data_IF_575048678556
#
_entry.id   IF_575048678556
#
_cell.length_a   1.000
_cell.length_b   1.000
_cell.length_c   1.000
_cell.angle_alpha   90.00
_cell.angle_beta   90.00
_cell.angle_gamma   90.00
#
_symmetry.space_group_name_H-M   'P 1'
#
loop_
_entity.id
_entity.type
_entity.pdbx_description
1 polymer ?
#
# COMPACT_ATOMS: atom_id res chain seq x y z
N UNK A 1 8.37 -21.22 -2.79
CA UNK A 1 7.14 -21.32 -1.81
C UNK A 1 7.66 -21.62 -0.61
N UNK A 2 6.74 -20.46 0.25
CA UNK A 2 6.91 -20.34 1.63
C UNK A 2 5.54 -21.59 2.28
N UNK A 3 5.86 -22.75 2.31
CA UNK A 3 4.51 -23.51 3.04
C UNK A 3 4.68 -23.29 5.08
N UNK A 4 3.47 -22.23 4.79
CA UNK A 4 3.42 -21.97 6.42
C UNK A 4 2.42 -22.82 6.73
N UNK A 5 2.44 -23.73 7.57
CA UNK A 5 1.52 -25.08 8.04
C UNK A 5 0.81 -24.32 9.02
N UNK A 6 0.81 -23.43 10.26
CA UNK A 6 0.64 -22.74 11.39
C UNK A 6 0.40 -21.33 11.30
N UNK A 7 -0.42 -20.39 11.80
CA UNK A 7 -0.33 -19.34 12.12
C UNK A 7 -0.77 -19.26 13.81
N UNK A 8 -0.04 -18.14 14.71
CA UNK A 8 -0.24 -18.58 16.04
C UNK A 8 -0.50 -19.83 16.47
N UNK A 9 0.25 -21.15 15.86
CA UNK A 9 -0.41 -22.47 16.59
C UNK A 9 -1.60 -22.64 16.28
N UNK A 10 -2.29 -22.35 15.07
CA UNK A 10 -3.40 -22.93 14.54
C UNK A 10 -3.21 -23.16 12.65
N UNK A 11 -3.40 -24.31 12.63
CA UNK A 11 -3.33 -24.56 11.14
C UNK A 11 -4.38 -24.10 10.15
N UNK A 12 -3.44 -23.52 9.04
CA UNK A 12 -3.83 -22.81 8.49
C UNK A 12 -5.71 -23.01 7.76
N UNK A 13 -5.57 -24.33 7.55
CA UNK A 13 -6.43 -24.96 6.83
C UNK A 13 -8.04 -24.96 7.39
N UNK A 14 -7.67 -24.43 8.84
CA UNK A 14 -8.89 -24.12 9.87
C UNK A 14 -9.31 -22.57 10.20
N UNK A 15 -8.39 -21.89 9.46
CA UNK A 15 -8.34 -20.54 9.30
C UNK A 15 -9.64 -19.92 8.57
N UNK A 16 -10.55 -19.09 8.66
CA UNK A 16 -11.20 -18.09 8.11
C UNK A 16 -10.55 -17.18 6.85
N UNK A 17 -10.45 -17.61 5.62
CA UNK A 17 -9.38 -17.37 4.80
C UNK A 17 -9.93 -15.43 4.82
N UNK A 18 -10.79 -15.16 4.72
CA UNK A 18 -11.23 -13.83 4.88
C UNK A 18 -10.79 -12.93 6.01
N UNK A 19 -10.67 -13.33 7.60
CA UNK A 19 -10.05 -12.99 8.20
C UNK A 19 -8.59 -13.20 8.68
N UNK A 20 -7.89 -14.31 7.69
CA UNK A 20 -6.54 -13.97 7.08
C UNK A 20 -6.26 -12.91 6.81
N UNK A 21 -6.85 -12.81 5.55
CA UNK A 21 -6.68 -11.57 4.30
C UNK A 21 -6.74 -10.50 4.96
N UNK A 22 -7.57 -9.91 5.53
CA UNK A 22 -7.95 -8.49 6.18
C UNK A 22 -6.97 -8.35 7.23
N UNK A 23 -6.04 -9.18 7.81
CA UNK A 23 -5.03 -9.16 8.79
C UNK A 23 -3.84 -9.12 8.09
N UNK A 24 -3.99 -9.36 6.70
CA UNK A 24 -2.77 -9.07 6.36
C UNK A 24 -2.51 -8.39 5.44
N UNK A 25 -1.22 -7.53 5.08
CA UNK A 25 -1.17 -6.06 4.14
C UNK A 25 0.30 -7.00 3.62
N UNK A 26 0.43 -7.02 2.16
CA UNK A 26 1.21 -7.21 1.33
C UNK A 26 1.39 -6.11 -0.24
N UNK A 27 2.87 -5.69 0.22
CA UNK A 27 3.49 -4.95 -0.88
C UNK A 27 4.34 -5.97 -1.79
N UNK A 28 3.95 -6.28 -3.32
CA UNK A 28 4.99 -6.94 -4.05
C UNK A 28 5.30 -5.89 -4.98
N UNK A 29 6.90 -6.91 -5.57
CA UNK A 29 7.92 -5.79 -6.31
C UNK A 29 7.18 -4.91 -7.21
N UNK A 30 6.63 -5.36 -7.97
CA UNK A 30 5.64 -4.44 -9.09
C UNK A 30 4.07 -4.50 -8.51
N UNK A 31 4.01 -3.24 -7.90
CA UNK A 31 2.33 -2.91 -7.50
C UNK A 31 1.82 -2.64 -8.04
N UNK A 32 0.36 -3.72 -8.36
CA UNK A 32 -0.52 -2.78 -9.35
C UNK A 32 -1.57 -1.65 -8.85
N UNK A 33 -1.66 -0.74 -9.36
CA UNK A 33 -2.54 0.42 -9.36
C UNK A 33 -3.41 0.40 -10.25
N UNK A 34 -4.64 0.43 -9.94
CA UNK A 34 -5.99 0.54 -10.96
C UNK A 34 -6.26 2.00 -11.69
N UNK A 35 -7.07 1.45 -12.24
CA UNK A 35 -7.21 3.10 -13.41
C UNK A 35 -7.88 3.95 -12.92
N UNK A 36 -7.75 4.53 -11.60
CA UNK A 36 -7.88 5.21 -10.23
C UNK A 36 -7.36 6.27 -10.20
N UNK A 37 -8.12 7.30 -9.02
CA UNK A 37 -7.03 8.43 -8.98
C UNK A 37 -6.03 7.77 -7.48
N UNK A 38 -5.41 8.78 -7.19
CA UNK A 38 -4.03 8.22 -6.40
C UNK A 38 -5.06 8.23 -5.01
N UNK A 39 -5.66 8.93 -4.62
CA UNK A 39 -6.82 8.73 -3.24
C UNK A 39 -7.10 7.31 -3.27
N UNK A 40 -7.95 7.18 -4.45
CA UNK A 40 -8.88 5.75 -4.41
C UNK A 40 -8.03 4.20 -4.47
N UNK A 41 -6.86 4.66 -4.88
CA UNK A 41 -5.47 3.73 -5.09
C UNK A 41 -5.07 3.59 -3.20
N UNK A 42 -5.04 4.40 -2.72
CA UNK A 42 -4.68 4.82 -1.13
C UNK A 42 -5.47 3.98 -0.45
N UNK A 43 -7.27 4.29 -0.65
CA UNK A 43 -8.01 4.00 -0.23
C UNK A 43 -8.61 2.79 -0.54
N UNK A 44 -8.41 2.01 -1.57
CA UNK A 44 -8.62 0.66 -1.78
C UNK A 44 -8.67 -0.20 -1.12
N UNK A 45 -9.56 -0.82 -0.85
CA UNK A 45 -10.08 -2.12 0.72
C UNK A 45 -10.43 -1.98 1.87
N UNK A 46 -9.95 -0.42 2.10
CA UNK A 46 -10.98 0.28 2.90
C UNK A 46 -12.18 1.20 2.77
N UNK A 47 -12.85 1.04 3.30
CA UNK A 47 -14.43 1.79 2.93
C UNK A 47 -14.29 2.87 4.57
N UNK A 48 -15.18 4.01 3.95
CA UNK A 48 -15.34 5.24 4.92
C UNK A 48 -14.22 5.78 5.24
N UNK A 49 -12.78 5.85 4.03
CA UNK A 49 -12.02 6.14 4.71
C UNK A 49 -11.71 7.74 4.33
N UNK A 50 -11.27 8.76 5.55
CA UNK A 50 -11.49 10.00 5.24
C UNK A 50 -9.93 10.64 4.54
N UNK A 51 -10.54 12.20 4.31
CA UNK A 51 -9.17 12.79 3.57
C UNK A 51 -8.44 12.53 4.44
N UNK A 52 -8.44 13.08 5.08
CA UNK A 52 -6.78 13.15 6.72
C UNK A 52 -6.08 11.87 6.79
N UNK A 53 -6.83 10.43 6.69
CA UNK A 53 -6.00 9.16 6.54
C UNK A 53 -5.30 9.16 5.76
N UNK A 54 -5.98 9.62 4.32
CA UNK A 54 -4.93 9.43 2.95
C UNK A 54 -3.91 10.02 3.23
N UNK A 55 -4.22 11.28 3.63
CA UNK A 55 -2.89 12.26 3.63
C UNK A 55 -1.80 11.89 5.05
N UNK A 56 -2.11 10.66 5.65
CA UNK A 56 -1.45 10.91 7.14
C UNK A 56 -0.82 9.24 6.36
N UNK A 57 -1.59 8.41 5.80
CA UNK A 57 -0.86 7.39 4.79
C UNK A 57 0.07 7.35 4.21
N UNK A 58 -0.21 8.30 3.22
CA UNK A 58 0.63 9.14 2.41
C UNK A 58 1.74 9.79 2.86
N UNK A 59 2.09 10.38 3.72
CA UNK A 59 2.86 10.98 4.64
C UNK A 59 3.88 10.26 5.09
N UNK A 60 3.58 8.95 5.48
CA UNK A 60 4.03 7.90 6.45
C UNK A 60 4.35 6.94 5.07
N UNK A 61 4.03 6.92 4.32
CA UNK A 61 4.89 6.35 2.92
C UNK A 61 5.44 7.52 2.16
N UNK A 62 5.91 8.69 2.61
CA UNK A 62 6.99 9.53 1.49
C UNK A 62 6.36 9.37 0.89
N UNK A 63 5.20 9.78 0.10
CA UNK A 63 4.73 9.96 -1.14
C UNK A 63 4.00 11.39 -1.10
N UNK A 64 3.51 11.82 0.08
CA UNK A 64 2.77 13.18 0.01
C UNK A 64 2.70 14.15 -0.75
N UNK A 65 4.24 14.73 -0.80
CA UNK A 65 4.86 15.96 -1.42
C UNK A 65 5.22 15.77 -3.31
N UNK A 66 5.30 14.63 -2.93
CA UNK A 66 5.32 14.31 -4.86
C UNK A 66 4.06 14.33 -5.28
N UNK A 67 2.70 13.67 -4.63
CA UNK A 67 1.60 14.01 -5.05
C UNK A 67 0.74 15.32 -5.39
N UNK A 68 1.64 16.27 -3.76
CA UNK A 68 1.43 17.89 -4.17
C UNK A 68 2.18 18.67 -5.28
N UNK A 69 2.92 18.19 -5.90
CA UNK A 69 3.88 18.66 -6.76
C UNK A 69 2.70 18.11 -8.16
N UNK A 70 1.83 17.30 -8.29
CA UNK A 70 0.90 16.79 -9.54
C UNK A 70 -0.32 17.66 -9.73
N UNK A 71 -0.48 18.32 -10.90
CA UNK A 71 -1.44 19.19 -11.11
C UNK A 71 -2.74 18.98 -10.47
N UNK A 72 -3.27 17.56 -10.32
CA UNK A 72 -4.38 17.19 -9.90
C UNK A 72 -4.27 17.02 -8.45
N UNK A 73 -3.04 16.86 -7.94
CA UNK A 73 -2.97 16.17 -6.89
C UNK A 73 -3.43 14.94 -6.41
N UNK A 74 -4.12 14.02 -5.07
CA UNK A 74 -4.46 13.51 -5.06
C UNK A 74 -5.53 12.79 -5.82
N UNK A 75 -6.27 13.73 -6.74
CA UNK A 75 -7.29 13.15 -7.75
C UNK A 75 -6.23 12.80 -9.19
N UNK A 76 -5.20 12.80 -9.47
CA UNK A 76 -4.38 12.95 -10.00
C UNK A 76 -5.22 11.13 -10.96
N UNK A 77 -5.26 10.82 -12.10
CA UNK A 77 -5.87 9.53 -12.19
C UNK A 77 -4.49 8.60 -12.87
N UNK A 78 -3.97 7.70 -12.15
CA UNK A 78 -3.05 6.80 -12.82
C UNK A 78 -3.35 5.81 -13.89
N UNK A 79 -2.66 5.64 -14.59
CA UNK A 79 -3.10 4.53 -16.09
C UNK A 79 -2.67 5.48 -17.53
N UNK A 80 -3.39 4.56 -18.36
CA UNK A 80 -3.28 4.65 -19.70
C UNK A 80 -2.86 6.19 -20.55
N UNK A 81 -3.32 7.08 -19.65
CA UNK A 81 -3.87 8.18 -20.07
C UNK A 81 -3.67 9.56 -18.95
N UNK A 82 -3.08 8.86 -17.60
CA UNK A 82 -2.82 9.10 -16.72
C UNK A 82 -1.44 9.79 -16.43
N UNK A 83 -1.02 9.42 -15.13
CA UNK A 83 0.38 9.96 -14.46
C UNK A 83 1.35 8.88 -15.02
N UNK A 84 2.45 8.75 -15.46
CA UNK A 84 3.34 8.13 -15.30
C UNK A 84 4.14 8.07 -14.30
N UNK A 85 3.71 6.67 -13.13
CA UNK A 85 4.70 6.75 -12.38
C UNK A 85 5.81 6.04 -12.20
N UNK A 86 6.66 6.54 -11.77
CA UNK A 86 8.17 5.56 -11.21
C UNK A 86 7.61 4.29 -10.54
N UNK A 87 8.39 3.35 -10.45
CA UNK A 87 8.58 2.09 -10.02
C UNK A 87 8.38 2.33 -8.54
N UNK A 88 9.28 3.16 -8.17
CA UNK A 88 9.20 3.81 -6.10
C UNK A 88 7.90 4.85 -5.94
N UNK A 89 7.59 4.96 -6.72
CA UNK A 89 5.91 6.13 -6.56
C UNK A 89 5.43 4.95 -6.60
N UNK A 90 5.00 4.03 -7.67
CA UNK A 90 3.62 2.87 -7.21
C UNK A 90 4.15 2.36 -5.95
N UNK A 91 5.18 1.83 -6.04
CA UNK A 91 5.81 1.37 -4.27
C UNK A 91 5.25 1.64 -3.29
N UNK A 92 5.67 3.08 -3.34
CA UNK A 92 4.78 4.02 -1.99
C UNK A 92 3.55 4.41 -2.09
N UNK A 93 2.75 4.37 -3.11
CA UNK A 93 1.33 4.45 -3.16
C UNK A 93 0.80 3.00 -2.68
N UNK A 94 1.21 1.80 -2.43
CA UNK A 94 1.10 0.47 -2.45
C UNK A 94 1.32 0.25 -0.77
N UNK A 95 2.49 0.90 -0.40
CA UNK A 95 2.54 1.21 1.35
C UNK A 95 1.86 1.85 1.96
N UNK A 96 1.27 3.22 1.30
CA UNK A 96 0.58 3.47 1.85
C UNK A 96 -1.27 3.37 1.73
N UNK A 97 -1.16 2.39 0.85
CA UNK A 97 -2.59 1.64 0.40
C UNK A 97 -2.83 0.74 2.16
N UNK A 98 -1.59 -0.11 2.11
CA UNK A 98 -1.34 -0.97 3.16
C UNK A 98 -1.53 -0.35 4.61
N UNK A 99 -0.45 0.75 4.78
CA UNK A 99 -0.48 1.62 6.51
C UNK A 99 -2.07 2.04 6.83
N UNK A 100 -2.72 2.63 5.91
CA UNK A 100 -3.89 3.16 5.57
C UNK A 100 -5.31 1.45 6.25
N UNK A 101 -5.27 0.20 6.14
CA UNK A 101 -5.66 -0.76 6.15
C UNK A 101 -5.17 -1.40 7.62
N UNK A 102 -4.36 -0.74 7.87
CA UNK A 102 -3.42 -1.28 9.39
C UNK A 102 -3.30 -2.70 10.00
N UNK A 103 -2.93 -3.76 8.71
CA UNK A 103 -2.99 -4.31 9.17
C UNK A 103 -2.27 -5.58 10.25
N UNK A 104 -2.40 -6.27 10.80
CA UNK A 104 -1.45 -6.99 11.86
C UNK A 104 -0.27 -7.60 11.54
N UNK A 105 -0.23 -8.11 10.70
CA UNK A 105 1.41 -8.38 9.88
C UNK A 105 1.46 -7.73 8.37
N UNK A 106 2.51 -7.12 8.20
CA UNK A 106 2.88 -6.60 7.04
C UNK A 106 3.72 -7.64 6.42
N UNK A 107 4.15 -7.50 5.04
CA UNK A 107 4.88 -8.47 4.25
C UNK A 107 5.21 -7.77 3.26
N UNK A 108 6.12 -7.28 2.68
CA UNK A 108 7.23 -6.92 1.65
C UNK A 108 7.53 -7.80 0.89
N UNK A 109 7.29 -7.72 -0.40
CA UNK A 109 8.21 -8.92 -1.29
C UNK A 109 9.56 -8.08 -1.55
N UNK A 110 10.70 -8.11 -1.20
CA UNK A 110 11.96 -7.24 -1.49
C UNK A 110 12.23 -6.30 -0.76
N UNK A 111 12.65 -5.65 0.17
CA UNK A 111 12.82 -5.16 1.85
C UNK A 111 13.65 -3.78 1.06
N UNK A 112 14.51 -3.67 0.12
CA UNK A 112 15.60 -3.14 -0.19
C UNK A 112 15.77 -1.97 -1.16
N UNK A 113 14.74 -1.41 -1.98
CA UNK A 113 15.15 -0.66 -2.41
C UNK A 113 13.96 0.69 -2.84
N UNK A 114 13.32 0.63 -2.00
CA UNK A 114 12.52 2.10 -1.61
C UNK A 114 12.43 2.81 0.22
N UNK A 115 12.97 1.77 0.99
CA UNK A 115 13.03 2.13 1.98
C UNK A 115 14.57 3.17 2.74
N UNK A 116 15.54 3.53 1.60
CA UNK A 116 16.60 3.76 2.09
C UNK A 116 16.34 5.77 2.59
N UNK A 117 14.81 5.79 3.04
CA UNK A 117 14.83 6.65 3.78
C UNK A 117 14.77 7.22 4.91
N UNK A 118 14.93 5.75 5.78
CA UNK A 118 14.29 5.88 7.06
C UNK A 118 15.52 5.73 8.05
N UNK A 119 16.51 6.15 7.84
CA UNK A 119 17.61 6.19 8.49
C UNK A 119 18.81 7.24 8.04
N UNK A 120 18.90 8.21 7.75
CA UNK A 120 19.61 9.73 8.22
C UNK A 120 19.41 10.76 8.70
N UNK A 121 18.72 10.43 10.21
CA UNK A 121 19.27 11.25 11.59
C UNK A 121 18.74 10.60 12.87
#
# INVERSE_FOLDING_TARGET
MILCRFLDGVDIRYLNIQCLRSSLGLVSQEPILFNLTIAQNIAYGKENTSTEDIIDAATKANIHHFIQQLPEGYETKVGMKGVHLSGGEKQRIAIARVLLRRPKIFLLDEATSAMDFYNEQ
#
